data_IF_795608498570
#
_entry.id   IF_795608498570
#
_cell.length_a   1.000
_cell.length_b   1.000
_cell.length_c   1.000
_cell.angle_alpha   90.00
_cell.angle_beta   90.00
_cell.angle_gamma   90.00
#
_symmetry.space_group_name_H-M   'P 1'
#
loop_
_entity.id
_entity.type
_entity.pdbx_description
1 polymer ?
#
# COMPACT_ATOMS: atom_id res chain seq x y z
N UNK A 1 15.24 -4.53 22.82
CA UNK A 1 14.40 -3.07 23.24
C UNK A 1 13.10 -3.60 23.21
N UNK A 2 12.07 -3.13 24.39
CA UNK A 2 11.19 -3.58 24.83
C UNK A 2 9.92 -3.10 23.93
N UNK A 3 9.26 -3.87 23.78
CA UNK A 3 7.82 -3.43 22.75
C UNK A 3 7.16 -1.69 23.70
N UNK A 4 7.13 -1.28 24.52
CA UNK A 4 7.17 -0.27 25.17
C UNK A 4 7.88 1.16 24.77
N UNK A 5 9.46 0.60 24.88
CA UNK A 5 10.48 1.81 24.05
C UNK A 5 10.52 1.79 22.51
N UNK A 6 10.14 0.59 22.13
CA UNK A 6 9.64 0.39 20.52
C UNK A 6 8.66 1.81 20.20
N UNK A 7 7.32 1.93 20.87
CA UNK A 7 6.34 2.64 20.60
C UNK A 7 7.08 4.42 21.32
N UNK A 8 7.51 4.11 22.22
CA UNK A 8 7.89 5.75 22.38
C UNK A 8 9.08 6.16 21.46
N UNK A 9 9.59 5.38 21.12
CA UNK A 9 10.69 5.64 19.70
C UNK A 9 10.40 5.95 18.54
N UNK A 10 9.56 5.24 18.52
CA UNK A 10 8.43 5.01 16.54
C UNK A 10 7.14 5.04 16.94
N UNK A 11 6.76 6.44 16.96
CA UNK A 11 5.05 6.78 17.27
C UNK A 11 4.47 6.26 15.48
N UNK A 12 3.47 6.32 15.81
CA UNK A 12 2.67 5.79 14.58
C UNK A 12 1.77 4.08 14.54
N UNK A 13 1.57 3.41 13.73
CA UNK A 13 1.05 2.10 13.25
C UNK A 13 2.21 1.18 12.53
N UNK A 14 2.07 0.20 13.45
CA UNK A 14 3.06 -0.89 13.07
C UNK A 14 2.74 -1.74 11.78
N UNK A 15 3.43 -2.85 11.31
CA UNK A 15 2.95 -3.36 9.63
C UNK A 15 1.74 -4.24 10.12
N UNK A 16 1.11 -4.46 10.53
CA UNK A 16 -0.39 -5.34 10.75
C UNK A 16 -1.38 -4.48 10.86
N UNK A 17 -1.25 -3.39 11.23
CA UNK A 17 -2.08 -2.07 11.87
C UNK A 17 -1.94 -1.29 10.14
N UNK A 18 -1.37 -1.22 9.49
CA UNK A 18 -0.89 -0.52 8.29
C UNK A 18 -1.61 -1.18 7.62
N UNK A 19 -1.33 -2.85 7.61
CA UNK A 19 -2.29 -3.96 6.99
C UNK A 19 -3.85 -3.72 7.12
N UNK A 20 -4.12 -4.07 8.03
CA UNK A 20 -5.26 -4.06 8.41
C UNK A 20 -6.49 -3.09 8.30
N UNK A 21 -5.68 -1.83 8.08
CA UNK A 21 -6.36 -0.61 7.90
C UNK A 21 -6.73 -0.46 6.40
N UNK A 22 -5.21 -0.91 5.27
CA UNK A 22 -5.44 -0.96 4.38
C UNK A 22 -7.01 -2.64 3.54
N UNK A 23 -6.88 -3.49 3.93
CA UNK A 23 -7.87 -4.17 4.20
C UNK A 23 -9.48 -3.70 4.15
N UNK A 24 -9.44 -2.57 5.36
CA UNK A 24 -10.64 -1.91 6.02
C UNK A 24 -11.17 -1.42 4.81
N UNK A 25 -9.99 -0.29 3.83
CA UNK A 25 -10.70 0.73 3.24
C UNK A 25 -11.05 -0.12 2.16
N UNK A 26 -10.35 -1.30 1.43
CA UNK A 26 -10.52 -2.01 -0.01
C UNK A 26 -12.15 -2.56 0.41
N UNK A 27 -12.68 -3.24 1.87
CA UNK A 27 -13.53 -3.69 2.00
C UNK A 27 -15.15 -2.51 1.81
N UNK A 28 -14.41 -1.43 2.29
CA UNK A 28 -15.31 -0.33 2.43
C UNK A 28 -16.11 0.14 1.10
N UNK A 29 -14.71 0.04 0.13
CA UNK A 29 -14.85 0.64 -1.35
C UNK A 29 -15.92 -0.76 -2.36
N UNK A 30 -15.43 -1.65 -1.69
CA UNK A 30 -16.28 -2.81 -2.20
C UNK A 30 -18.08 -2.95 -1.69
N UNK A 31 -17.99 -2.50 -0.65
CA UNK A 31 -19.15 -2.30 -0.25
C UNK A 31 -20.01 -1.20 -0.25
N UNK A 32 -19.78 0.18 -1.13
CA UNK A 32 -20.22 1.20 -1.35
C UNK A 32 -19.99 0.72 -2.62
N UNK A 33 -19.34 0.23 -3.38
CA UNK A 33 -19.85 -0.15 -5.05
C UNK A 33 -20.80 -1.72 -5.17
N UNK A 34 -20.97 -2.42 -4.64
CA UNK A 34 -22.34 -3.09 -4.62
C UNK A 34 -23.43 -2.48 -4.02
N UNK A 35 -23.55 -1.54 -3.15
CA UNK A 35 -24.37 -1.32 -2.54
C UNK A 35 -25.39 0.19 -3.59
N UNK A 36 -24.47 1.23 -4.14
CA UNK A 36 -24.70 2.37 -4.96
C UNK A 36 -24.29 2.57 -5.97
N UNK A 37 -23.22 1.29 -6.39
CA UNK A 37 -23.08 1.34 -7.43
C UNK A 37 -21.23 1.91 -7.85
N UNK A 38 -20.20 1.56 -8.68
CA UNK A 38 -19.53 1.97 -9.20
C UNK A 38 -18.91 3.53 -9.67
N UNK A 39 -20.08 4.02 -10.25
CA UNK A 39 -20.18 5.36 -10.92
C UNK A 39 -21.31 6.60 -9.74
N UNK A 40 -21.70 5.87 -8.59
CA UNK A 40 -22.21 6.77 -7.80
C UNK A 40 -21.98 7.78 -6.88
N UNK A 41 -22.61 9.06 -6.65
CA UNK A 41 -22.07 9.87 -5.99
C UNK A 41 -21.08 9.78 -4.77
N UNK A 42 -21.62 8.55 -3.92
CA UNK A 42 -21.19 8.10 -2.74
C UNK A 42 -19.89 7.27 -3.22
N UNK A 43 -19.51 7.08 -3.91
CA UNK A 43 -18.15 6.02 -4.56
C UNK A 43 -17.23 7.24 -4.75
N UNK A 44 -17.28 8.71 -5.47
CA UNK A 44 -16.92 9.79 -5.45
C UNK A 44 -16.47 10.24 -4.07
N UNK A 45 -17.47 10.77 -3.07
CA UNK A 45 -17.08 10.83 -1.84
C UNK A 45 -16.19 10.06 -1.01
N UNK A 46 -16.51 8.67 -1.30
CA UNK A 46 -15.74 7.96 -0.70
C UNK A 46 -14.35 7.47 -1.07
N UNK A 47 -14.07 7.66 -2.12
CA UNK A 47 -12.84 7.71 -2.85
C UNK A 47 -11.67 9.14 -2.26
N UNK A 48 -12.55 10.42 -2.17
CA UNK A 48 -11.87 11.55 -1.71
C UNK A 48 -11.45 10.82 -0.24
N UNK A 49 -12.37 10.30 0.70
CA UNK A 49 -12.20 9.84 1.91
C UNK A 49 -10.70 8.65 2.33
N UNK A 50 -11.32 7.87 1.48
CA UNK A 50 -10.38 6.60 1.06
C UNK A 50 -8.74 7.24 0.97
N UNK A 51 -8.59 8.45 -0.20
CA UNK A 51 -7.60 9.31 -0.75
C UNK A 51 -7.01 9.71 0.83
N UNK A 52 -7.87 10.16 1.52
CA UNK A 52 -7.06 10.82 2.40
C UNK A 52 -6.62 10.10 3.87
N UNK A 53 -7.10 8.86 3.75
CA UNK A 53 -7.11 7.41 5.38
C UNK A 53 -5.62 7.24 4.19
N UNK A 54 -5.80 7.30 3.10
CA UNK A 54 -4.23 6.11 2.75
C UNK A 54 -3.49 7.17 2.82
N UNK A 55 -3.01 8.61 2.72
CA UNK A 55 -2.51 9.13 2.86
C UNK A 55 -1.83 9.60 5.03
N UNK A 56 -3.13 9.32 5.24
CA UNK A 56 -2.94 9.51 6.98
C UNK A 56 -1.86 7.93 7.50
N UNK A 57 -2.70 6.80 6.77
CA UNK A 57 -1.63 5.93 6.96
C UNK A 57 -0.25 5.52 6.68
N UNK A 58 -0.21 6.22 5.67
CA UNK A 58 1.05 6.52 4.94
C UNK A 58 2.30 7.19 5.60
N UNK A 59 1.90 8.68 6.19
CA UNK A 59 2.48 9.35 7.41
C UNK A 59 2.41 8.64 8.64
N UNK A 60 1.76 7.55 9.29
CA UNK A 60 1.99 6.95 10.33
C UNK A 60 2.44 5.68 10.10
N UNK A 61 2.42 5.02 9.10
CA UNK A 61 3.66 4.37 9.11
C UNK A 61 4.66 4.67 8.55
N UNK A 62 5.40 5.54 8.11
CA UNK A 62 6.65 6.37 7.74
C UNK A 62 7.29 6.51 9.20
N UNK A 63 7.01 6.92 10.31
CA UNK A 63 6.45 7.53 11.48
C UNK A 63 7.14 6.69 11.79
N UNK A 64 6.81 5.77 12.23
CA UNK A 64 6.55 4.31 12.76
C UNK A 64 7.98 3.30 12.17
N UNK A 65 8.53 3.41 11.04
CA UNK A 65 9.49 2.96 10.06
C UNK A 65 11.21 4.29 10.70
N UNK A 66 10.35 4.78 11.35
CA UNK A 66 12.06 6.53 11.16
C UNK A 66 12.29 7.01 10.22
N UNK A 67 11.01 7.17 8.86
CA UNK A 67 11.35 7.72 8.25
C UNK A 67 10.64 9.18 7.62
N UNK A 68 11.13 10.00 7.42
CA UNK A 68 10.64 11.52 7.38
C UNK A 68 8.85 11.13 6.46
N UNK A 69 8.12 11.50 6.87
CA UNK A 69 6.41 11.81 6.54
C UNK A 69 6.48 12.47 5.74
N UNK A 70 7.34 13.04 4.56
CA UNK A 70 7.32 14.04 3.40
C UNK A 70 7.58 12.99 2.86
N UNK A 71 7.77 11.22 2.68
CA UNK A 71 7.59 10.12 1.34
C UNK A 71 6.75 9.84 1.39
N UNK A 72 5.76 9.98 2.00
CA UNK A 72 4.53 9.74 1.63
C UNK A 72 3.55 10.53 0.27
N UNK A 73 4.45 11.66 -0.14
CA UNK A 73 4.33 12.54 -1.89
C UNK A 73 4.51 10.82 -2.68
N UNK A 74 5.68 10.78 -2.84
CA UNK A 74 5.59 9.55 -3.39
C UNK A 74 4.43 9.06 -3.72
N UNK A 75 3.60 8.90 -2.94
CA UNK A 75 2.08 7.89 -3.86
C UNK A 75 1.90 9.19 -4.99
N UNK A 76 2.20 10.04 -5.14
CA UNK A 76 1.28 11.07 -6.11
C UNK A 76 2.51 10.89 -7.46
N UNK A 77 3.49 10.12 -7.43
CA UNK A 77 4.21 9.78 -8.85
C UNK A 77 4.07 8.56 -8.99
N UNK A 78 4.40 8.88 -10.39
CA UNK A 78 4.20 7.80 -11.36
C UNK A 78 5.08 6.70 -11.03
N UNK A 79 3.63 5.18 -10.57
CA UNK A 79 4.16 4.07 -10.12
C UNK A 79 5.17 3.88 -8.56
N UNK A 80 4.79 5.47 -7.97
CA UNK A 80 4.78 5.83 -6.42
C UNK A 80 4.45 5.04 -6.00
N UNK A 81 2.65 4.53 -6.31
CA UNK A 81 1.90 3.69 -5.25
C UNK A 81 2.39 2.74 -5.17
N UNK A 82 3.05 1.68 -6.16
CA UNK A 82 3.81 0.32 -5.95
C UNK A 82 4.66 0.66 -4.67
N UNK A 83 6.04 1.34 -5.22
CA UNK A 83 7.13 1.25 -4.62
C UNK A 83 6.91 1.89 -2.80
N UNK A 84 5.71 2.90 -2.94
CA UNK A 84 5.57 3.17 -1.29
C UNK A 84 4.56 1.98 -0.64
N UNK A 85 3.99 1.54 -1.07
CA UNK A 85 2.66 0.22 -0.93
C UNK A 85 3.94 -0.73 -0.54
N UNK A 86 5.05 -1.44 -0.93
CA UNK A 86 5.71 -2.62 -1.16
C UNK A 86 6.79 -2.24 0.26
N UNK A 87 7.30 -0.99 0.03
CA UNK A 87 8.52 -0.71 0.84
C UNK A 87 7.70 -0.46 2.32
N UNK A 88 6.32 0.19 2.44
CA UNK A 88 5.60 -0.01 3.78
C UNK A 88 5.21 -0.91 4.36
N UNK A 89 4.46 -2.25 3.38
CA UNK A 89 4.18 -3.60 3.85
C UNK A 89 5.23 -4.13 4.46
N UNK A 90 6.59 -4.05 3.72
CA UNK A 90 7.69 -5.24 4.27
C UNK A 90 8.80 -4.53 4.85
N UNK A 91 8.90 -3.23 5.27
CA UNK A 91 9.94 -2.36 6.31
C UNK A 91 9.03 -3.05 7.85
N UNK A 92 10.06 -3.04 8.93
CA UNK A 92 9.59 -3.13 10.67
C UNK A 92 9.66 -1.84 11.10
N UNK A 93 9.13 -1.95 12.33
CA UNK A 93 9.64 -0.73 13.31
C UNK A 93 11.00 0.14 13.38
N UNK A 94 11.38 1.23 12.68
CA UNK A 94 12.57 1.66 12.96
C UNK A 94 13.80 1.29 11.91
N UNK A 95 12.77 0.82 10.80
CA UNK A 95 13.77 0.37 9.89
C UNK A 95 14.66 1.68 9.41
N UNK A 96 14.33 2.51 9.72
CA UNK A 96 15.94 3.86 9.11
C UNK A 96 16.64 3.33 10.39
N UNK A 97 17.37 2.91 10.80
CA UNK A 97 18.34 2.58 11.97
C UNK A 97 18.64 1.13 11.06
N UNK A 98 18.37 0.49 10.73
CA UNK A 98 19.01 -1.42 10.25
C UNK A 98 18.97 -1.05 8.82
N UNK A 99 17.71 -0.13 8.01
CA UNK A 99 18.00 -0.26 6.67
C UNK A 99 17.77 -1.72 6.34
N UNK A 100 17.99 -2.96 7.01
CA UNK A 100 17.62 -4.19 6.67
C UNK A 100 16.00 -4.44 6.61
N UNK A 101 15.45 -5.40 6.03
CA UNK A 101 14.46 -6.29 6.23
C UNK A 101 14.43 -7.23 7.26
N UNK A 102 13.59 -7.93 7.99
CA UNK A 102 13.33 -8.87 8.82
C UNK A 102 13.28 -10.00 8.07
N UNK A 103 12.80 -10.81 8.46
CA UNK A 103 12.57 -12.46 7.38
C UNK A 103 11.38 -12.70 7.11
N UNK A 104 10.36 -11.85 7.98
CA UNK A 104 8.71 -11.21 7.63
C UNK A 104 8.67 -10.42 6.38
N UNK A 105 9.10 -9.44 6.78
CA UNK A 105 9.83 -8.22 5.31
C UNK A 105 10.21 -8.78 4.14
N UNK A 106 10.96 -9.72 4.22
CA UNK A 106 11.65 -10.38 2.86
C UNK A 106 10.79 -11.13 2.21
N UNK A 107 9.93 -11.86 3.18
CA UNK A 107 8.61 -12.66 2.53
C UNK A 107 7.57 -11.59 1.83
N UNK A 108 6.82 -10.46 2.41
CA UNK A 108 6.71 -9.87 1.76
C UNK A 108 6.90 -8.85 0.66
N UNK A 109 7.82 -8.67 0.80
CA UNK A 109 8.51 -8.24 -0.46
C UNK A 109 8.93 -9.36 -1.72
N UNK A 110 9.10 -10.75 -1.37
CA UNK A 110 8.86 -11.69 -2.69
C UNK A 110 7.27 -11.87 -3.15
N UNK A 111 6.60 -11.89 -2.13
CA UNK A 111 5.36 -12.00 -2.75
C UNK A 111 5.04 -11.12 -3.61
N UNK A 112 5.27 -10.00 -3.24
CA UNK A 112 4.51 -8.16 -3.55
C UNK A 112 5.23 -8.69 -5.19
N UNK A 113 6.47 -8.94 -5.28
CA UNK A 113 7.25 -8.66 -6.46
C UNK A 113 6.84 -10.14 -7.58
N UNK A 114 6.43 -11.07 -6.78
CA UNK A 114 5.98 -12.05 -7.64
C UNK A 114 4.42 -12.08 -8.29
N UNK A 115 3.53 -11.41 -7.41
CA UNK A 115 1.99 -10.77 -7.41
C UNK A 115 2.25 -9.78 -8.86
N UNK A 116 3.44 -8.89 -8.73
CA UNK A 116 3.50 -7.91 -10.11
C UNK A 116 4.00 -8.86 -11.37
N UNK A 117 5.19 -9.33 -11.10
CA UNK A 117 5.41 -10.21 -12.17
C UNK A 117 4.18 -11.04 -12.79
N UNK A 118 3.18 -11.64 -12.36
CA UNK A 118 2.44 -12.45 -12.57
C UNK A 118 1.33 -11.73 -13.29
N UNK A 119 1.17 -10.20 -12.71
CA UNK A 119 0.01 -8.78 -13.26
C UNK A 119 0.60 -8.14 -14.31
N UNK A 120 1.53 -8.43 -14.48
CA UNK A 120 2.44 -7.86 -15.96
C UNK A 120 2.40 -8.94 -16.96
N UNK A 121 2.80 -9.72 -16.51
CA UNK A 121 2.84 -11.29 -17.50
C UNK A 121 1.24 -11.40 -17.99
N UNK A 122 -0.10 -11.10 -16.94
CA UNK A 122 -1.27 -11.39 -17.75
C UNK A 122 -1.72 -10.42 -18.23
N UNK A 123 -1.25 -9.13 -18.05
CA UNK A 123 -1.60 -7.72 -18.74
C UNK A 123 -0.86 -8.11 -20.43
N UNK A 124 0.11 -8.19 -20.46
CA UNK A 124 1.73 -8.30 -21.46
C UNK A 124 0.30 -9.45 -22.48
N UNK A 125 -0.32 -10.60 -21.99
CA UNK A 125 -0.76 -11.40 -22.47
C UNK A 125 -2.12 -11.28 -23.21
N UNK A 126 -3.14 -10.16 -22.38
CA UNK A 126 -4.24 -9.60 -22.70
C UNK A 126 -4.31 -8.90 -23.88
N UNK A 127 -2.65 -8.11 -23.89
CA UNK A 127 -2.64 -7.09 -25.27
C UNK A 127 -2.51 -7.80 -26.76
N UNK A 128 -1.81 -8.86 -26.05
CA UNK A 128 -1.35 -9.72 -27.19
C UNK A 128 -2.82 -10.40 -27.95
N UNK A 129 -3.68 -10.49 -27.27
CA UNK A 129 -4.76 -11.41 -27.75
C UNK A 129 -5.66 -9.93 -28.23
N UNK A 130 -5.93 -8.44 -28.10
CA UNK A 130 -6.47 -7.04 -28.20
C UNK A 130 -5.84 -7.00 -29.76
N UNK A 131 -5.21 -7.10 -29.90
CA UNK A 131 -4.26 -6.78 -31.17
C UNK A 131 -5.19 -7.74 -32.33
N UNK A 132 -6.27 -6.51 -32.76
CA UNK A 132 -6.96 -6.60 -34.00
C UNK A 132 -6.48 -6.94 -35.58
N UNK A 133 -6.11 -7.77 -35.96
CA UNK A 133 -5.69 -8.26 -37.00
C UNK A 133 -6.51 -7.64 -38.14
N UNK A 134 -5.60 -6.07 -38.17
CA UNK A 134 -6.37 -5.56 -39.18
C UNK A 134 -5.61 -6.02 -40.49
N UNK A 135 -5.99 -6.76 -41.28
CA UNK A 135 -5.28 -7.46 -42.80
C UNK A 135 -6.12 -6.46 -43.48
#
# INVERSE_FOLDING_TARGET
MSDAEAIYKYPGIDRQQYFLGKIGMIVAAIFVVLVFGPASPAMRVLGLVLLVATVVLDVLRLQNMGVSQWFAFIRFLPFGNLVLDIGLQSAQTGWAETRQLDGTGKRILVFNLVLLGIMMFLAWRARIFEVPMYF
#
